data_IF_261727869439
#
_entry.id   IF_261727869439
#
_cell.length_a   1.000
_cell.length_b   1.000
_cell.length_c   1.000
_cell.angle_alpha   90.00
_cell.angle_beta   90.00
_cell.angle_gamma   90.00
#
_symmetry.space_group_name_H-M   'P 1'
#
loop_
_entity.id
_entity.type
_entity.pdbx_description
1 polymer ?
#
# COMPACT_ATOMS: atom_id res chain seq x y z
N UNK A 1 7.06 -22.81 -4.79
CA UNK A 1 7.18 -22.02 -3.87
C UNK A 1 7.39 -20.76 -3.89
N UNK A 2 6.84 -19.80 -2.73
CA UNK A 2 7.21 -18.45 -2.70
C UNK A 2 8.22 -18.22 -2.83
N UNK A 3 8.70 -17.05 -3.21
CA UNK A 3 10.07 -16.61 -2.70
C UNK A 3 10.30 -15.16 -2.03
N UNK A 4 11.00 -15.15 -1.09
CA UNK A 4 10.97 -13.53 -0.36
C UNK A 4 12.08 -12.67 -0.67
N UNK A 5 11.73 -11.60 -1.34
CA UNK A 5 12.59 -10.73 -2.05
C UNK A 5 12.30 -9.57 -1.09
N UNK A 6 14.15 -9.31 -1.53
CA UNK A 6 14.47 -8.03 0.05
C UNK A 6 14.12 -6.82 -1.04
N UNK A 7 13.37 -5.86 0.11
CA UNK A 7 12.78 -4.17 -0.49
C UNK A 7 13.58 -4.04 -1.44
N UNK A 8 14.83 -3.67 -1.44
CA UNK A 8 15.62 -2.77 -2.61
C UNK A 8 15.80 -3.68 -3.56
N UNK A 9 15.90 -4.84 -3.78
CA UNK A 9 16.04 -5.76 -5.05
C UNK A 9 14.40 -6.40 -5.76
N UNK A 10 12.91 -5.48 -5.39
CA UNK A 10 12.17 -5.90 -5.88
C UNK A 10 12.12 -5.83 -7.21
N UNK A 11 12.60 -4.12 -7.79
CA UNK A 11 12.47 -3.23 -9.22
C UNK A 11 13.65 -4.37 -10.03
N UNK A 12 14.30 -4.58 -9.27
CA UNK A 12 15.28 -5.73 -10.56
C UNK A 12 14.93 -6.89 -10.97
N UNK A 13 13.91 -8.04 -9.44
CA UNK A 13 13.61 -9.33 -10.23
C UNK A 13 12.12 -8.95 -10.49
N UNK A 14 11.60 -8.14 -10.37
CA UNK A 14 10.25 -7.54 -11.36
C UNK A 14 11.41 -7.46 -13.39
N UNK A 15 11.84 -6.58 -13.18
CA UNK A 15 12.58 -6.04 -14.76
C UNK A 15 12.93 -7.75 -15.29
N UNK A 16 13.86 -8.37 -14.46
CA UNK A 16 14.32 -9.86 -15.08
C UNK A 16 13.44 -10.74 -15.55
N UNK A 17 11.95 -10.90 -14.52
CA UNK A 17 11.41 -11.53 -14.70
C UNK A 17 10.15 -11.14 -15.95
N UNK A 18 9.89 -9.97 -15.97
CA UNK A 18 9.03 -9.47 -17.21
C UNK A 18 9.85 -9.82 -18.39
N UNK A 19 11.47 -9.09 -18.51
CA UNK A 19 12.43 -9.84 -19.75
C UNK A 19 12.19 -11.38 -20.00
N UNK A 20 12.24 -12.37 -19.10
CA UNK A 20 12.25 -14.24 -19.34
C UNK A 20 11.15 -14.23 -19.37
N UNK A 21 9.89 -13.30 -19.57
CA UNK A 21 8.55 -13.86 -20.13
C UNK A 21 7.85 -15.04 -19.04
N UNK A 22 8.84 -14.93 -17.73
CA UNK A 22 8.06 -15.57 -16.75
C UNK A 22 6.60 -15.07 -16.19
N UNK A 23 5.83 -16.04 -15.79
CA UNK A 23 4.44 -15.53 -15.35
C UNK A 23 4.62 -15.23 -13.54
N UNK A 24 4.28 -14.45 -13.07
CA UNK A 24 4.37 -14.30 -12.02
C UNK A 24 3.13 -13.99 -10.71
N UNK A 25 3.22 -13.86 -9.88
CA UNK A 25 2.19 -13.35 -8.75
C UNK A 25 3.13 -12.30 -7.61
N UNK A 26 2.96 -10.90 -7.44
CA UNK A 26 3.61 -10.49 -6.79
C UNK A 26 2.41 -9.80 -5.59
N UNK A 27 2.82 -10.07 -4.41
CA UNK A 27 2.09 -9.27 -3.12
C UNK A 27 2.99 -8.23 -2.41
N UNK A 28 2.02 -7.41 -2.28
CA UNK A 28 2.42 -6.24 -1.96
C UNK A 28 1.35 -5.77 -0.58
N UNK A 29 1.85 -5.92 0.58
CA UNK A 29 1.13 -5.56 1.88
C UNK A 29 1.25 -4.04 1.97
N UNK A 30 0.62 -3.46 2.02
CA UNK A 30 -0.02 -1.81 1.89
C UNK A 30 -0.96 -1.07 3.17
N UNK A 31 -1.09 -2.25 3.72
CA UNK A 31 -2.21 -2.21 4.84
C UNK A 31 -1.97 -1.23 6.39
N UNK A 32 -0.21 -1.42 6.08
CA UNK A 32 0.45 -0.72 7.42
C UNK A 32 0.43 0.74 7.13
N UNK A 33 1.35 1.41 8.33
CA UNK A 33 1.60 2.77 8.19
C UNK A 33 2.78 2.81 8.01
N UNK A 34 3.21 3.28 7.19
CA UNK A 34 4.52 3.80 6.86
C UNK A 34 5.21 4.91 7.87
N UNK A 35 6.77 4.71 7.85
CA UNK A 35 7.34 5.40 8.77
C UNK A 35 7.21 7.52 8.10
N UNK A 36 7.56 8.36 8.92
CA UNK A 36 7.00 9.33 8.79
C UNK A 36 7.76 10.04 7.81
N UNK A 37 9.24 9.71 7.21
CA UNK A 37 10.43 9.77 6.50
C UNK A 37 9.84 9.22 4.76
N UNK A 38 8.19 8.74 5.05
CA UNK A 38 8.23 7.65 3.72
C UNK A 38 6.88 8.13 3.53
N UNK A 39 5.78 8.95 4.19
CA UNK A 39 4.62 9.43 4.14
C UNK A 39 5.07 10.35 2.96
N UNK A 40 4.04 9.60 1.79
CA UNK A 40 3.95 10.95 0.55
C UNK A 40 2.79 10.86 0.00
N UNK A 41 1.68 10.35 0.93
CA UNK A 41 -0.01 10.63 0.73
C UNK A 41 -0.62 10.01 2.02
N UNK A 42 -1.60 10.67 1.70
CA UNK A 42 -2.89 11.00 3.21
C UNK A 42 -3.99 10.76 2.20
N UNK A 43 -4.72 9.43 2.98
CA UNK A 43 -5.88 9.32 2.80
C UNK A 43 -7.09 9.10 3.72
N UNK A 44 -8.57 9.43 3.45
CA UNK A 44 -9.33 9.00 4.69
C UNK A 44 -9.47 7.54 4.58
N UNK A 45 -9.47 7.25 5.75
CA UNK A 45 -9.91 5.63 5.98
C UNK A 45 -10.42 5.50 7.27
N UNK A 46 -11.55 4.74 7.15
CA UNK A 46 -12.40 4.52 8.57
C UNK A 46 -12.22 5.81 8.93
N UNK A 47 -12.78 7.10 8.47
CA UNK A 47 -13.37 8.28 9.43
C UNK A 47 -11.96 9.08 9.86
N UNK A 48 -10.41 8.32 9.81
CA UNK A 48 -9.46 9.22 9.94
C UNK A 48 -8.81 9.61 8.89
N UNK A 49 -8.14 10.78 8.94
CA UNK A 49 -7.24 11.19 7.55
C UNK A 49 -5.56 10.52 8.11
N UNK A 50 -4.99 8.99 7.14
CA UNK A 50 -4.06 8.20 7.40
C UNK A 50 -3.30 8.26 6.56
N UNK A 51 -1.97 8.06 6.91
CA UNK A 51 -0.65 7.87 5.97
C UNK A 51 -0.56 6.56 5.46
N UNK A 52 -0.30 6.67 3.90
CA UNK A 52 -0.28 5.13 2.80
C UNK A 52 1.07 5.28 2.33
N UNK A 53 1.59 3.94 2.21
CA UNK A 53 2.68 3.92 1.53
C UNK A 53 2.15 3.48 -0.34
N UNK A 54 2.58 4.50 -0.82
CA UNK A 54 2.02 4.68 -2.48
C UNK A 54 3.65 4.08 -3.16
N UNK A 55 4.97 3.60 -2.42
CA UNK A 55 5.84 3.15 -3.38
C UNK A 55 5.80 1.60 -4.32
N UNK A 56 4.63 1.01 -3.82
CA UNK A 56 3.80 -0.24 -4.29
C UNK A 56 3.38 -0.05 -5.97
N UNK A 57 2.43 1.40 -5.85
CA UNK A 57 1.38 1.88 -6.90
C UNK A 57 2.86 2.54 -8.14
N UNK A 58 4.11 3.36 -7.63
CA UNK A 58 5.11 3.35 -8.14
C UNK A 58 5.51 2.56 -8.83
N UNK A 59 5.91 1.20 -8.67
CA UNK A 59 5.85 0.09 -9.00
C UNK A 59 5.59 -0.84 -10.16
N UNK A 60 3.49 -0.73 -9.52
CA UNK A 60 3.21 -1.34 -10.67
C UNK A 60 3.07 -0.27 -11.92
N UNK A 61 2.78 0.99 -11.92
CA UNK A 61 2.81 1.49 -13.03
C UNK A 61 4.10 1.36 -13.59
N UNK A 62 5.13 1.61 -13.30
CA UNK A 62 6.18 0.76 -13.73
C UNK A 62 6.40 -0.33 -14.66
N UNK A 63 6.11 -1.57 -14.12
CA UNK A 63 5.05 -2.55 -14.73
C UNK A 63 4.59 -2.76 -15.83
N UNK A 64 3.42 -2.05 -15.49
CA UNK A 64 2.13 -2.11 -16.28
C UNK A 64 1.55 -3.40 -16.02
N UNK A 65 1.48 -4.54 -15.06
CA UNK A 65 0.66 -5.41 -15.06
C UNK A 65 -0.42 -5.27 -14.09
N UNK A 66 -1.47 -6.06 -14.68
CA UNK A 66 -2.49 -6.16 -14.41
C UNK A 66 -2.98 -6.09 -12.63
N UNK A 67 -3.36 -5.18 -11.52
CA UNK A 67 -3.48 -5.22 -10.09
C UNK A 67 -4.75 -5.59 -9.66
N UNK A 68 -4.41 -6.29 -8.75
CA UNK A 68 -5.76 -7.34 -8.16
C UNK A 68 -5.94 -6.89 -6.10
N UNK A 69 -7.37 -6.92 -5.88
CA UNK A 69 -7.19 -6.80 -4.05
C UNK A 69 -7.62 -8.06 -4.15
N UNK A 70 -7.20 -8.48 -3.08
CA UNK A 70 -7.19 -9.80 -2.67
C UNK A 70 -8.44 -9.47 -1.81
N UNK A 71 -9.84 -9.88 -1.57
CA UNK A 71 -10.46 -9.69 -1.00
C UNK A 71 -10.59 -11.14 -0.43
N UNK A 72 -10.69 -10.85 1.12
CA UNK A 72 -10.95 -12.21 2.28
C UNK A 72 -12.00 -12.21 2.81
N UNK A 73 -12.73 -13.16 2.89
CA UNK A 73 -13.54 -13.54 3.51
C UNK A 73 -13.61 -15.14 4.81
N UNK A 74 -13.81 -15.05 5.51
CA UNK A 74 -13.70 -15.88 7.02
C UNK A 74 -15.09 -16.34 6.90
N UNK A 75 -15.47 -17.43 6.55
CA UNK A 75 -17.05 -18.07 6.36
C UNK A 75 -16.92 -19.29 8.16
N UNK A 76 -15.99 -19.62 8.21
CA UNK A 76 -16.14 -20.43 9.07
C UNK A 76 -14.76 -20.32 10.07
N UNK A 77 -14.72 -20.84 11.17
CA UNK A 77 -13.28 -20.56 12.14
C UNK A 77 -12.25 -21.26 11.22
N UNK A 78 -10.97 -21.03 10.98
CA UNK A 78 -9.99 -21.61 10.46
C UNK A 78 -10.36 -21.61 8.54
N UNK A 79 -11.23 -21.27 7.98
CA UNK A 79 -11.57 -21.68 6.66
C UNK A 79 -11.61 -19.87 5.66
N UNK A 80 -10.31 -19.74 5.29
CA UNK A 80 -10.52 -18.26 4.59
C UNK A 80 -11.30 -18.39 3.11
N UNK A 81 -11.62 -17.46 2.36
CA UNK A 81 -11.84 -17.71 0.59
C UNK A 81 -11.27 -16.45 0.27
N UNK A 82 -10.40 -16.26 -0.38
CA UNK A 82 -10.01 -15.06 -1.14
C UNK A 82 -9.66 -15.18 -2.44
N UNK A 83 -10.50 -13.79 -3.24
CA UNK A 83 -11.31 -13.26 -4.35
C UNK A 83 -10.56 -12.39 -4.59
N UNK A 84 -9.87 -12.24 -6.21
CA UNK A 84 -8.87 -11.97 -6.58
C UNK A 84 -10.69 -10.90 -7.31
N UNK A 85 -10.01 -9.62 -7.07
CA UNK A 85 -10.61 -8.30 -7.64
C UNK A 85 -9.90 -7.63 -8.31
N UNK A 86 -10.47 -6.94 -9.37
CA UNK A 86 -9.35 -6.28 -10.46
C UNK A 86 -9.97 -4.85 -9.88
N UNK A 87 -8.69 -4.24 -9.95
CA UNK A 87 -7.89 -2.87 -9.54
C UNK A 87 -7.95 -2.36 -10.94
N UNK A 88 -7.05 -2.32 -11.69
CA UNK A 88 -6.89 -1.91 -13.10
C UNK A 88 -6.32 -2.86 -13.78
N UNK A 89 -6.35 -3.24 -15.11
CA UNK A 89 -5.24 -4.06 -15.84
C UNK A 89 -4.21 -3.11 -16.61
N UNK A 90 -4.08 -1.85 -16.58
CA UNK A 90 -4.26 -0.81 -17.06
C UNK A 90 -2.95 0.25 -16.24
N UNK A 91 -2.25 0.05 -15.35
CA UNK A 91 -1.46 0.69 -14.19
C UNK A 91 -1.01 1.57 -14.83
N UNK A 92 -0.34 1.93 -15.42
CA UNK A 92 -0.15 2.99 -16.46
C UNK A 92 -0.57 4.14 -16.95
N UNK A 93 -2.31 3.85 -16.84
CA UNK A 93 -2.92 5.75 -17.13
C UNK A 93 -3.76 5.81 -16.08
N UNK A 94 -3.52 4.81 -14.90
CA UNK A 94 -4.04 5.75 -13.98
C UNK A 94 -3.64 6.99 -13.35
N UNK A 95 -4.02 7.38 -12.69
CA UNK A 95 -3.84 9.19 -11.90
C UNK A 95 -2.47 8.74 -10.60
N UNK A 96 -2.19 9.41 -10.04
CA UNK A 96 -0.95 9.61 -9.62
C UNK A 96 -2.03 9.15 -7.87
N UNK A 97 -1.25 8.31 -7.15
CA UNK A 97 -2.71 7.48 -5.83
C UNK A 97 -3.86 7.00 -6.23
N UNK A 98 -4.04 6.60 -7.45
CA UNK A 98 -5.30 6.43 -7.46
C UNK A 98 -5.44 4.89 -7.30
N UNK A 99 -4.54 3.80 -7.50
CA UNK A 99 -4.83 2.70 -7.04
C UNK A 99 -4.68 2.48 -5.99
N UNK A 100 -3.83 3.29 -5.06
CA UNK A 100 -4.05 3.42 -3.43
C UNK A 100 -5.18 3.45 -2.56
N UNK A 101 -5.67 4.75 -3.80
CA UNK A 101 -6.89 4.88 -2.89
C UNK A 101 -8.31 4.36 -3.60
N UNK A 102 -7.97 3.34 -4.35
CA UNK A 102 -9.30 2.52 -4.96
C UNK A 102 -8.60 1.07 -3.63
N UNK A 103 -6.86 0.81 -3.06
CA UNK A 103 -7.18 -0.33 -2.53
C UNK A 103 -7.56 0.04 -1.09
N UNK A 104 -7.62 0.60 -0.42
CA UNK A 104 -7.99 1.36 0.46
C UNK A 104 -9.48 1.72 0.84
N UNK A 105 -10.13 1.52 -0.34
CA UNK A 105 -11.40 1.86 -0.53
C UNK A 105 -11.91 0.14 -0.37
N UNK A 106 -11.27 -0.53 -1.03
CA UNK A 106 -11.94 -1.67 -0.95
C UNK A 106 -11.92 -2.69 0.03
N UNK A 107 -9.97 -2.15 0.97
CA UNK A 107 -10.25 -2.90 2.33
C UNK A 107 -10.54 -2.06 3.39
N UNK A 108 -11.52 -0.84 3.19
CA UNK A 108 -12.34 -0.09 4.18
C UNK A 108 -13.71 -0.81 3.93
N UNK A 109 -14.27 -1.51 2.58
CA UNK A 109 -15.72 -2.35 2.24
C UNK A 109 -15.27 -3.84 3.16
N UNK A 110 -13.80 -3.91 3.00
CA UNK A 110 -13.75 -5.14 3.40
C UNK A 110 -13.59 -5.53 4.90
N UNK A 111 -13.29 -4.40 5.91
CA UNK A 111 -13.03 -4.06 7.57
C UNK A 111 -14.45 -3.90 8.18
N UNK A 112 -15.13 -3.25 7.03
CA UNK A 112 -17.26 -3.03 7.16
C UNK A 112 -17.78 -3.91 7.34
N UNK A 113 -17.26 -4.67 6.85
CA UNK A 113 -18.02 -6.18 5.98
C UNK A 113 -17.68 -7.34 7.41
N UNK A 114 -16.43 -7.07 7.96
CA UNK A 114 -15.92 -8.23 8.63
C UNK A 114 -14.95 -7.62 9.55
N UNK A 115 -14.87 -6.64 10.34
CA UNK A 115 -14.62 -6.06 11.13
C UNK A 115 -13.07 -7.44 11.99
N UNK A 116 -12.98 -8.76 12.16
CA UNK A 116 -12.24 -9.47 12.54
C UNK A 116 -11.32 -9.75 11.52
N UNK A 117 -10.99 -9.35 10.19
CA UNK A 117 -10.37 -10.08 9.45
C UNK A 117 -8.67 -8.69 9.04
N UNK A 118 -9.13 -7.68 10.25
CA UNK A 118 -8.16 -6.64 9.83
C UNK A 118 -7.27 -6.74 11.18
N UNK A 119 -6.01 -6.62 11.22
CA UNK A 119 -5.05 -6.56 12.21
C UNK A 119 -4.75 -5.47 12.98
N UNK A 120 -6.16 -5.21 13.94
CA UNK A 120 -6.09 -3.63 14.48
C UNK A 120 -5.13 -3.83 15.93
N UNK A 121 -4.36 -4.20 16.35
CA UNK A 121 -3.03 -4.14 17.14
C UNK A 121 -1.56 -3.58 16.22
N UNK A 122 -1.86 -3.39 15.21
CA UNK A 122 -0.93 -2.79 14.26
C UNK A 122 -0.57 -1.67 14.73
N UNK A 123 -2.03 -0.65 15.51
CA UNK A 123 -1.92 0.93 15.79
C UNK A 123 -1.48 1.58 14.64
N UNK A 124 -2.58 1.49 13.51
CA UNK A 124 -2.23 2.12 12.04
C UNK A 124 -2.62 3.59 12.22
N UNK A 125 -2.95 4.23 13.65
CA UNK A 125 -2.97 5.97 12.92
C UNK A 125 -2.07 5.85 14.19
N UNK A 126 -0.85 5.07 14.64
CA UNK A 126 -0.03 5.89 15.17
C UNK A 126 1.13 7.30 14.98
N UNK A 127 0.64 7.13 13.59
CA UNK A 127 1.57 8.75 12.66
C UNK A 127 0.11 9.54 12.46
N UNK A 128 0.23 10.73 13.19
CA UNK A 128 -0.81 11.90 12.40
C UNK A 128 -0.31 12.80 12.00
N UNK A 129 -1.27 14.11 11.04
CA UNK A 129 -1.01 14.63 10.30
C UNK A 129 -0.11 16.00 10.70
N UNK A 130 -0.60 16.23 12.30
CA UNK A 130 -0.76 17.52 12.40
C UNK A 130 0.67 17.72 13.26
N UNK A 131 1.39 16.31 13.59
CA UNK A 131 2.72 16.06 13.90
C UNK A 131 3.37 15.67 12.58
N UNK A 132 3.25 15.09 11.83
CA UNK A 132 4.10 15.09 10.52
C UNK A 132 4.45 16.85 10.00
N UNK A 133 3.20 17.96 9.76
CA UNK A 133 3.01 18.75 9.61
C UNK A 133 3.96 20.02 10.31
N UNK A 134 4.07 19.69 11.89
CA UNK A 134 5.27 20.23 12.73
C UNK A 134 6.48 19.92 12.07
N UNK A 135 7.31 19.11 12.14
CA UNK A 135 8.18 18.15 12.35
C UNK A 135 9.03 18.03 10.79
N UNK A 136 7.78 17.99 10.19
CA UNK A 136 8.22 17.08 8.21
C UNK A 136 8.25 18.03 7.28
N UNK A 137 8.90 18.24 6.14
CA UNK A 137 8.47 18.61 4.84
C UNK A 137 8.94 17.84 3.54
N UNK A 138 8.33 17.87 2.60
CA UNK A 138 8.22 17.71 1.38
C UNK A 138 9.09 18.28 0.96
N UNK A 139 10.24 18.27 0.07
CA UNK A 139 11.09 18.80 -0.57
C UNK A 139 11.86 17.67 -1.60
N UNK A 140 11.77 18.70 -3.39
CA UNK A 140 11.93 17.53 -4.18
C UNK A 140 11.88 15.95 -4.54
N UNK A 141 10.19 15.62 -3.65
CA UNK A 141 9.64 14.32 -3.62
C UNK A 141 10.54 13.90 -2.63
N UNK A 142 11.26 14.27 -1.60
CA UNK A 142 11.87 13.36 0.25
C UNK A 142 11.03 14.11 0.57
N UNK A 143 10.76 13.02 1.91
CA UNK A 143 10.21 13.88 3.07
C UNK A 143 11.74 13.79 4.04
N UNK A 144 11.47 15.43 4.66
CA UNK A 144 12.74 15.45 5.21
C UNK A 144 12.16 16.25 6.53
N UNK A 145 13.31 15.99 7.65
CA UNK A 145 13.00 16.97 8.91
C UNK A 145 13.04 18.43 8.33
N UNK A 146 12.21 19.15 9.78
CA UNK A 146 12.43 20.41 9.59
C UNK A 146 13.57 20.72 10.26
N UNK A 147 14.30 21.92 10.07
CA UNK A 147 15.48 22.09 10.96
C UNK A 147 15.35 22.72 12.08
N UNK A 148 14.34 23.89 11.87
CA UNK A 148 14.01 24.69 12.94
C UNK A 148 13.12 24.50 13.73
N UNK A 149 12.88 22.95 14.24
CA UNK A 149 12.08 22.73 14.86
C UNK A 149 12.75 21.40 16.22
N UNK A 150 12.88 21.91 17.27
CA UNK A 150 13.24 20.43 18.10
C UNK A 150 12.37 20.12 18.47
N UNK A 151 13.02 18.40 18.92
CA UNK A 151 11.88 17.35 19.38
C UNK A 151 12.20 17.62 20.59
#
# INVERSE_FOLDING_TARGET
>A
GGVCIPKQEILRYLVRYKREKRMWLFGYISDQSPKYLNIHCWLPFLNHDTPVFTGGEKIMKKMNDAVFYVDMQRPERGKYICTFRLITDKPAEMQENEITTRFFKMLEDTIKRDPRLYLWTHDRWKRNHEHFDKYYVMENGHVIKRKDVEL
#
